data_IF_513451895549
#
_entry.id   IF_513451895549
#
_cell.length_a   1.000
_cell.length_b   1.000
_cell.length_c   1.000
_cell.angle_alpha   90.00
_cell.angle_beta   90.00
_cell.angle_gamma   90.00
#
_symmetry.space_group_name_H-M   'P 1'
#
loop_
_entity.id
_entity.type
_entity.pdbx_description
1 polymer ?
#
# COMPACT_ATOMS: atom_id res chain seq x y z
N UNK A 1 -7.52 0.56 -15.65
CA UNK A 1 -6.76 -0.10 -14.67
C UNK A 1 -5.22 0.03 -15.91
N UNK A 2 -4.26 0.52 -14.97
CA UNK A 2 -2.92 0.28 -16.00
C UNK A 2 -2.30 -0.53 -15.62
N UNK A 3 -1.29 -1.22 -16.34
CA UNK A 3 -0.35 -2.77 -16.06
C UNK A 3 0.20 -2.41 -14.74
N UNK A 4 0.64 -1.44 -13.96
CA UNK A 4 1.51 -0.68 -13.43
C UNK A 4 1.43 -0.43 -11.96
N UNK A 5 0.00 0.46 -12.11
CA UNK A 5 -0.68 0.72 -10.65
C UNK A 5 -1.37 -0.67 -10.37
N UNK A 6 -1.44 -1.60 -10.83
CA UNK A 6 -2.24 -3.27 -10.84
C UNK A 6 -1.26 -3.72 -10.23
N UNK A 7 0.07 -3.62 -9.72
CA UNK A 7 0.79 -4.68 -9.34
C UNK A 7 2.24 -4.00 -8.08
N UNK A 8 1.61 -2.81 -7.68
CA UNK A 8 2.60 -2.23 -6.76
C UNK A 8 1.49 -1.15 -5.85
N UNK A 9 2.09 -1.41 -4.30
CA UNK A 9 0.95 -0.94 -3.65
C UNK A 9 2.13 0.79 -3.37
N UNK A 10 0.85 1.68 -2.81
CA UNK A 10 1.36 2.87 -2.52
C UNK A 10 0.98 2.66 -1.04
N UNK A 11 1.53 4.15 -0.79
CA UNK A 11 1.22 4.55 0.57
C UNK A 11 1.52 5.90 0.59
N UNK A 12 0.49 6.51 0.55
CA UNK A 12 0.51 8.11 0.72
C UNK A 12 0.29 8.69 1.98
N UNK A 13 1.61 9.33 2.78
CA UNK A 13 1.55 9.96 4.11
C UNK A 13 1.36 11.37 4.21
N UNK A 14 0.06 11.37 4.80
CA UNK A 14 0.20 12.77 5.37
C UNK A 14 0.32 12.96 6.48
N UNK A 15 1.68 14.08 6.69
CA UNK A 15 1.75 14.83 8.07
C UNK A 15 1.25 15.94 8.68
N UNK A 16 0.15 15.85 9.73
CA UNK A 16 -0.38 17.22 10.22
C UNK A 16 0.16 17.40 11.42
N UNK A 17 0.68 18.96 11.65
CA UNK A 17 1.20 19.94 12.70
C UNK A 17 0.70 20.99 13.07
N UNK A 18 -0.48 20.47 14.40
CA UNK A 18 -1.09 21.85 15.06
C UNK A 18 -0.77 22.56 16.33
N UNK A 19 -0.15 24.07 16.35
CA UNK A 19 0.42 24.65 17.35
C UNK A 19 -0.95 25.46 17.81
N UNK A 20 -1.74 25.35 18.67
CA UNK A 20 -2.50 26.72 19.36
C UNK A 20 -1.64 27.58 19.68
N UNK A 21 -2.12 28.72 19.54
CA UNK A 21 -1.37 30.12 19.67
C UNK A 21 -1.34 30.15 21.29
N UNK A 22 -0.13 30.37 22.05
CA UNK A 22 -0.16 30.87 22.97
C UNK A 22 0.06 29.17 24.17
N UNK A 23 -0.27 28.47 23.42
CA UNK A 23 -0.01 26.58 23.80
C UNK A 23 1.54 26.19 24.00
N UNK A 24 1.98 25.77 25.05
CA UNK A 24 3.18 25.18 24.89
C UNK A 24 3.24 23.97 23.95
N UNK A 25 2.03 23.32 23.78
CA UNK A 25 1.39 21.61 23.55
C UNK A 25 1.11 21.97 21.85
N UNK A 26 1.70 21.54 21.28
CA UNK A 26 1.93 20.88 20.13
C UNK A 26 1.41 19.44 19.61
N UNK A 27 0.70 19.61 18.44
CA UNK A 27 0.24 18.47 18.01
C UNK A 27 0.71 17.97 16.68
N UNK A 28 0.30 16.52 16.83
CA UNK A 28 1.32 15.83 15.85
C UNK A 28 0.67 14.80 15.30
N UNK A 29 0.26 14.83 14.16
CA UNK A 29 -0.95 13.68 13.68
C UNK A 29 -0.42 12.98 12.41
N UNK A 30 -0.77 11.39 12.14
CA UNK A 30 0.13 10.54 10.88
C UNK A 30 -0.91 10.01 10.28
N UNK A 31 -1.31 10.63 8.98
CA UNK A 31 -2.35 10.09 8.48
C UNK A 31 -2.00 9.05 7.23
N UNK A 32 -2.05 7.77 7.18
CA UNK A 32 -1.78 7.11 5.82
C UNK A 32 -3.25 6.88 5.22
N UNK A 33 -2.88 6.79 3.59
CA UNK A 33 -3.85 6.54 2.94
C UNK A 33 -2.82 5.46 2.07
N UNK A 34 -3.67 4.46 2.20
CA UNK A 34 -3.01 3.36 1.59
C UNK A 34 -3.78 3.10 0.26
N UNK A 35 -3.09 2.30 -1.30
CA UNK A 35 -3.87 1.97 -2.23
C UNK A 35 -3.25 0.58 -2.18
N UNK A 36 -3.70 -0.56 -2.41
CA UNK A 36 -3.31 -1.86 -1.80
C UNK A 36 -3.01 -2.18 -3.70
N UNK A 37 -2.11 -2.99 -4.07
CA UNK A 37 -2.19 -4.03 -5.22
C UNK A 37 -3.64 -4.86 -5.11
N UNK A 38 -3.71 -5.31 -6.65
CA UNK A 38 -4.72 -6.46 -6.95
C UNK A 38 -4.36 -8.11 -6.15
N UNK A 39 -4.96 -8.75 -5.83
CA UNK A 39 -4.88 -9.57 -5.36
C UNK A 39 -4.96 -10.85 -6.65
N UNK A 40 -4.82 -10.88 -7.22
CA UNK A 40 -4.74 -11.58 -8.98
C UNK A 40 -4.17 -13.79 -8.13
N UNK A 41 -5.43 -14.45 -8.57
CA UNK A 41 -4.76 -15.64 -8.71
C UNK A 41 -4.18 -15.79 -9.82
N UNK A 42 -2.96 -16.26 -9.37
CA UNK A 42 -1.58 -16.43 -10.16
C UNK A 42 -2.35 -18.13 -11.24
N UNK A 43 -3.00 -18.92 -10.32
CA UNK A 43 -3.34 -20.55 -11.01
C UNK A 43 -4.32 -20.58 -12.59
N UNK A 44 -4.92 -19.00 -12.29
CA UNK A 44 -5.99 -18.85 -13.22
C UNK A 44 -5.68 -17.98 -14.10
N UNK A 45 -3.91 -17.28 -14.42
CA UNK A 45 -3.65 -16.31 -15.45
C UNK A 45 -2.74 -16.42 -16.33
N UNK A 46 -2.34 -17.98 -16.25
CA UNK A 46 -1.58 -18.49 -16.84
C UNK A 46 0.41 -18.09 -17.07
N UNK A 47 0.53 -16.87 -16.30
CA UNK A 47 1.55 -16.15 -16.46
C UNK A 47 2.65 -16.78 -15.63
N UNK A 48 3.87 -16.69 -16.64
CA UNK A 48 5.11 -17.21 -16.34
C UNK A 48 6.28 -16.05 -16.00
N UNK A 49 7.22 -16.69 -15.37
CA UNK A 49 8.85 -16.05 -15.69
C UNK A 49 8.53 -15.07 -14.24
N UNK A 50 8.83 -13.78 -14.53
CA UNK A 50 9.19 -12.66 -13.62
C UNK A 50 7.32 -11.63 -13.42
N UNK A 51 6.20 -11.80 -14.20
CA UNK A 51 5.23 -11.39 -13.86
C UNK A 51 4.60 -12.41 -12.56
N UNK A 52 5.28 -14.21 -12.56
CA UNK A 52 4.72 -14.77 -11.65
C UNK A 52 5.11 -14.68 -10.36
N UNK A 53 7.01 -14.18 -10.73
CA UNK A 53 7.12 -14.17 -9.23
C UNK A 53 6.65 -12.73 -8.55
N UNK A 54 6.72 -11.61 -9.18
CA UNK A 54 5.60 -10.24 -8.62
C UNK A 54 4.95 -10.80 -7.94
N UNK A 55 3.81 -11.20 -8.86
CA UNK A 55 2.47 -11.58 -8.31
C UNK A 55 2.45 -12.41 -7.28
N UNK A 56 3.29 -13.57 -6.82
CA UNK A 56 3.54 -13.92 -5.10
C UNK A 56 4.32 -12.87 -4.65
N UNK A 57 5.02 -11.98 -4.69
CA UNK A 57 5.41 -10.89 -3.73
C UNK A 57 3.74 -9.92 -3.42
N UNK A 58 3.29 -9.67 -4.17
CA UNK A 58 1.86 -8.80 -4.05
C UNK A 58 1.07 -9.89 -2.89
N UNK A 59 0.86 -11.19 -3.48
CA UNK A 59 -0.26 -12.00 -2.77
C UNK A 59 0.17 -12.46 -1.50
N UNK A 60 1.69 -12.28 -1.18
CA UNK A 60 1.99 -12.58 0.25
C UNK A 60 2.37 -11.48 1.03
N UNK A 61 2.35 -10.01 0.79
CA UNK A 61 2.20 -8.93 1.15
C UNK A 61 0.85 -8.62 1.70
N UNK A 62 0.07 -8.60 1.20
CA UNK A 62 -1.67 -9.03 0.88
C UNK A 62 -1.59 -10.02 2.49
N UNK A 63 -1.46 -10.93 2.06
CA UNK A 63 -1.46 -12.35 3.13
C UNK A 63 -0.95 -11.72 4.31
N UNK A 64 -0.04 -10.98 4.82
CA UNK A 64 0.50 -10.78 6.05
C UNK A 64 0.16 -9.49 6.44
N UNK A 65 -0.89 -8.95 5.67
CA UNK A 65 -1.39 -7.44 6.07
C UNK A 65 -3.08 -8.14 7.03
N UNK A 66 -3.73 -9.02 6.48
CA UNK A 66 -5.04 -9.87 6.66
C UNK A 66 -4.42 -10.63 7.69
N UNK A 67 -3.35 -11.44 8.28
CA UNK A 67 -3.37 -12.08 9.37
C UNK A 67 -2.94 -11.17 11.09
#
# INVERSE_FOLDING_TARGET
MNQASTRSHCIFTIHLCSKELGSAVVRRSKLHLVDLAGSERVGKTGVGGQILTEAKYINLSLHYLEQ
#
